data_IF_459112263370
#
_entry.id   IF_459112263370
#
_cell.length_a   1.000
_cell.length_b   1.000
_cell.length_c   1.000
_cell.angle_alpha   90.00
_cell.angle_beta   90.00
_cell.angle_gamma   90.00
#
_symmetry.space_group_name_H-M   'P 1'
#
loop_
_entity.id
_entity.type
_entity.pdbx_description
1 polymer ?
#
# COMPACT_ATOMS: atom_id res chain seq x y z
N UNK A 1 26.51 16.07 42.54
CA UNK A 1 24.98 16.33 41.88
C UNK A 1 25.42 17.19 40.13
N UNK A 2 25.98 18.65 40.51
CA UNK A 2 25.99 19.27 39.21
C UNK A 2 27.35 18.83 38.45
N UNK A 3 28.71 17.77 38.54
CA UNK A 3 29.03 17.13 37.84
C UNK A 3 28.66 15.80 37.24
N UNK A 4 27.91 15.36 37.95
CA UNK A 4 27.15 14.20 37.46
C UNK A 4 26.25 14.92 36.29
N UNK A 5 25.55 15.47 36.47
CA UNK A 5 24.48 16.36 35.37
C UNK A 5 25.38 16.55 33.86
N UNK A 6 26.43 17.18 34.06
CA UNK A 6 27.43 17.74 33.22
C UNK A 6 27.65 16.28 32.36
N UNK A 7 28.69 15.24 33.38
CA UNK A 7 29.04 14.02 32.63
C UNK A 7 27.91 13.61 31.69
N UNK A 8 26.40 13.75 32.44
CA UNK A 8 25.32 12.63 31.87
C UNK A 8 25.43 14.07 30.30
N UNK A 9 24.80 15.05 29.82
CA UNK A 9 24.93 15.98 29.13
C UNK A 9 25.67 15.81 28.40
N UNK A 10 27.27 15.52 28.65
CA UNK A 10 28.13 15.32 27.51
C UNK A 10 27.90 14.09 27.08
N UNK A 11 27.97 12.84 27.88
CA UNK A 11 27.28 11.94 27.56
C UNK A 11 26.45 11.58 26.02
N UNK A 12 25.22 12.16 26.00
CA UNK A 12 24.28 12.47 25.35
C UNK A 12 24.81 13.14 24.12
N UNK A 13 25.68 14.34 24.46
CA UNK A 13 25.72 14.71 23.04
C UNK A 13 27.25 14.06 22.53
N UNK A 14 27.86 13.19 22.83
CA UNK A 14 28.76 12.56 21.91
C UNK A 14 27.95 11.62 21.13
N UNK A 15 26.78 11.29 20.95
CA UNK A 15 26.05 10.57 20.24
C UNK A 15 25.39 11.57 18.68
N UNK A 16 25.19 12.88 18.95
CA UNK A 16 25.18 13.30 17.68
C UNK A 16 26.12 13.20 16.75
N UNK A 17 26.72 12.18 16.80
CA UNK A 17 27.40 11.63 15.65
C UNK A 17 26.85 11.54 14.25
N UNK A 18 26.82 12.06 13.59
CA UNK A 18 26.58 12.85 12.17
C UNK A 18 25.88 11.24 11.75
N UNK A 19 25.03 10.55 11.51
CA UNK A 19 24.38 9.95 10.56
C UNK A 19 24.59 10.44 9.54
N UNK A 20 25.35 9.99 8.58
CA UNK A 20 25.71 10.04 7.35
C UNK A 20 24.14 10.06 6.43
N UNK A 21 23.40 11.03 5.80
CA UNK A 21 22.07 11.06 4.84
C UNK A 21 22.16 9.93 4.45
N UNK A 22 22.80 8.62 4.43
CA UNK A 22 22.27 7.48 4.11
C UNK A 22 21.82 6.37 5.22
N UNK A 23 21.79 6.75 6.61
CA UNK A 23 21.14 6.30 7.38
C UNK A 23 19.51 6.47 7.99
N UNK A 24 19.08 8.02 7.18
CA UNK A 24 18.10 8.45 7.05
C UNK A 24 17.32 8.51 6.06
N UNK A 25 18.04 8.06 4.62
CA UNK A 25 17.02 7.81 4.13
C UNK A 25 16.77 6.13 3.98
N UNK A 26 17.73 5.36 4.72
CA UNK A 26 17.15 3.72 5.31
C UNK A 26 15.41 4.29 5.65
N UNK A 27 15.60 4.96 6.23
CA UNK A 27 13.65 5.11 7.32
C UNK A 27 13.04 6.06 6.48
N UNK A 28 13.46 6.60 5.78
CA UNK A 28 12.14 7.52 4.89
C UNK A 28 11.90 6.85 3.73
N UNK A 29 12.93 6.16 2.90
CA UNK A 29 12.42 5.22 1.86
C UNK A 29 11.36 3.66 1.60
N UNK A 30 11.55 3.25 2.72
CA UNK A 30 10.97 1.35 3.34
C UNK A 30 9.46 1.67 3.65
N UNK A 31 8.96 2.59 4.15
CA UNK A 31 7.60 2.55 4.44
C UNK A 31 6.36 3.18 3.59
N UNK A 32 7.08 4.34 2.90
CA UNK A 32 6.45 4.96 1.50
C UNK A 32 6.27 4.28 0.59
N UNK A 33 7.50 3.64 -0.04
CA UNK A 33 7.13 2.83 -1.23
C UNK A 33 5.87 1.71 -1.01
N UNK A 34 6.32 1.41 0.44
CA UNK A 34 5.39 0.13 0.39
C UNK A 34 4.35 0.13 0.63
N UNK A 35 3.59 1.70 1.12
CA UNK A 35 2.28 2.00 1.04
C UNK A 35 2.24 2.45 -0.62
N UNK A 36 2.70 2.95 -1.11
CA UNK A 36 2.40 3.02 -2.80
C UNK A 36 2.42 1.77 -3.38
N UNK A 37 2.94 0.37 -2.99
CA UNK A 37 2.92 -0.75 -3.80
C UNK A 37 1.32 -1.07 -3.30
N UNK A 38 1.36 -0.93 -1.55
CA UNK A 38 0.14 -1.20 -1.47
C UNK A 38 -1.31 -0.93 -2.15
N UNK A 39 -0.98 0.79 -2.06
CA UNK A 39 -2.04 1.72 -2.70
C UNK A 39 -2.42 0.74 -4.25
N UNK A 40 -1.22 0.75 -4.96
CA UNK A 40 -1.03 0.24 -6.31
C UNK A 40 -2.17 -1.32 -6.70
N UNK A 41 -1.19 -1.91 -5.77
CA UNK A 41 -2.18 -3.26 -5.69
C UNK A 41 -3.49 -3.31 -5.14
N UNK A 42 -3.93 -2.67 -3.99
CA UNK A 42 -5.77 -2.48 -3.82
C UNK A 42 -6.56 -1.39 -5.42
N UNK A 43 -5.89 -1.17 -6.25
CA UNK A 43 -6.27 -0.77 -6.85
C UNK A 43 -6.42 -1.42 -8.55
N UNK A 44 -4.91 -2.37 -8.62
CA UNK A 44 -5.30 -3.45 -9.43
C UNK A 44 -6.42 -4.59 -9.45
N UNK A 45 -6.52 -4.82 -8.17
CA UNK A 45 -7.12 -5.76 -7.47
C UNK A 45 -8.54 -5.19 -7.52
N UNK A 46 -9.10 -3.73 -7.36
CA UNK A 46 -10.07 -3.71 -7.72
C UNK A 46 -10.46 -3.31 -9.15
N UNK A 47 -10.16 -2.94 -9.95
CA UNK A 47 -10.12 -3.30 -11.52
C UNK A 47 -10.17 -4.41 -12.17
N UNK A 48 -9.95 -5.47 -11.73
CA UNK A 48 -10.09 -6.74 -11.88
C UNK A 48 -10.66 -7.54 -12.00
N UNK A 49 -11.57 -6.89 -10.17
CA UNK A 49 -12.81 -7.19 -9.83
C UNK A 49 -14.33 -6.55 -10.55
N UNK A 50 -14.07 -5.61 -10.60
CA UNK A 50 -15.19 -4.81 -11.83
C UNK A 50 -14.91 -5.62 -12.84
N UNK A 51 -14.09 -5.65 -13.85
CA UNK A 51 -13.89 -6.17 -15.12
C UNK A 51 -14.42 -7.82 -15.26
N UNK A 52 -14.40 -8.50 -13.79
CA UNK A 52 -14.68 -9.97 -14.16
C UNK A 52 -16.11 -9.69 -13.67
N UNK A 53 -17.01 -8.52 -12.86
CA UNK A 53 -18.13 -8.77 -12.40
C UNK A 53 -19.45 -7.92 -13.67
N UNK A 54 -18.21 -7.47 -14.31
CA UNK A 54 -18.82 -6.78 -15.59
C UNK A 54 -19.44 -8.01 -16.48
N UNK A 55 -18.19 -9.01 -16.72
CA UNK A 55 -18.10 -10.41 -17.92
C UNK A 55 -19.16 -11.04 -17.15
N UNK A 56 -20.02 -11.48 -15.72
CA UNK A 56 -20.93 -12.12 -15.23
C UNK A 56 -21.63 -12.07 -15.45
N UNK A 57 -22.43 -10.27 -15.33
CA UNK A 57 -23.49 -9.59 -15.65
C UNK A 57 -23.74 -9.31 -17.28
N UNK A 58 -23.05 -9.31 -18.54
CA UNK A 58 -22.89 -9.83 -20.00
C UNK A 58 -23.57 -11.13 -19.89
N UNK A 59 -22.78 -11.83 -19.40
CA UNK A 59 -22.92 -13.55 -19.89
C UNK A 59 -24.60 -13.78 -18.85
N UNK A 60 -25.58 -13.20 -17.65
CA UNK A 60 -26.16 -13.91 -17.09
C UNK A 60 -27.50 -13.00 -18.17
N UNK A 61 -27.46 -11.53 -18.77
CA UNK A 61 -28.10 -11.13 -19.36
C UNK A 61 -28.32 -11.52 -21.15
N UNK A 62 -27.26 -12.55 -21.15
CA UNK A 62 -27.06 -12.93 -22.55
C UNK A 62 -27.69 -14.53 -22.72
N UNK A 63 -27.39 -15.00 -21.68
CA UNK A 63 -28.11 -16.17 -21.51
C UNK A 63 -29.84 -16.33 -21.29
N UNK A 64 -30.10 -15.29 -19.89
CA UNK A 64 -31.75 -14.70 -19.99
C UNK A 64 -32.48 -14.19 -21.45
N UNK A 65 -31.84 -13.81 -22.20
CA UNK A 65 -32.20 -13.67 -23.60
C UNK A 65 -32.47 -14.71 -24.85
N UNK A 66 -31.46 -15.20 -24.47
CA UNK A 66 -31.65 -17.23 -24.96
C UNK A 66 -32.68 -18.25 -24.76
N UNK A 67 -32.35 -17.72 -23.32
CA UNK A 67 -33.86 -18.46 -22.90
C UNK A 67 -35.30 -18.50 -23.26
N UNK A 68 -35.23 -17.27 -23.60
CA UNK A 68 -36.68 -16.45 -23.95
C UNK A 68 -37.12 -16.99 -25.32
N UNK A 69 -35.44 -16.68 -26.13
CA UNK A 69 -36.08 -16.79 -27.65
C UNK A 69 -36.40 -18.11 -28.27
N UNK A 70 -35.76 -19.37 -27.04
CA UNK A 70 -35.43 -20.66 -27.32
C UNK A 70 -37.11 -21.20 -26.66
N UNK A 71 -37.80 -20.23 -25.89
CA UNK A 71 -39.24 -21.32 -25.39
C UNK A 71 -40.39 -20.14 -26.35
N UNK A 72 -40.00 -19.68 -26.79
CA UNK A 72 -40.94 -18.76 -28.12
C UNK A 72 -41.08 -18.88 -29.67
N UNK A 73 -40.20 -20.08 -29.89
CA UNK A 73 -39.61 -20.77 -31.04
C UNK A 73 -40.62 -22.27 -30.84
#
# INVERSE_FOLDING_TARGET
MKLTLISLTALLWANAAVAHVGHLAEVAGHGHWLGAAAIGAAIALGALAAAKGKKEEASVDDDAEHEEELQEA
#
